data_IF_314770756505
#
_entry.id   IF_314770756505
#
_cell.length_a   1.000
_cell.length_b   1.000
_cell.length_c   1.000
_cell.angle_alpha   90.00
_cell.angle_beta   90.00
_cell.angle_gamma   90.00
#
_symmetry.space_group_name_H-M   'P 1'
#
loop_
_entity.id
_entity.type
_entity.pdbx_description
1 polymer ?
#
# COMPACT_ATOMS: atom_id res chain seq x y z
N UNK A 1 -96.50 -1.35 31.07
CA UNK A 1 -96.66 -0.10 30.12
C UNK A 1 -95.29 0.75 30.14
N UNK A 2 -95.04 0.31 28.53
CA UNK A 2 -93.80 0.11 28.31
C UNK A 2 -93.37 1.27 26.94
N UNK A 3 -92.32 2.19 26.53
CA UNK A 3 -92.15 2.35 25.54
C UNK A 3 -90.67 1.78 24.73
N UNK A 4 -90.58 1.38 23.93
CA UNK A 4 -89.28 1.46 23.20
C UNK A 4 -88.77 2.76 22.65
N UNK A 5 -87.93 2.69 22.61
CA UNK A 5 -87.04 3.85 22.05
C UNK A 5 -85.57 3.09 21.22
N UNK A 6 -85.65 2.83 20.01
CA UNK A 6 -84.45 2.55 19.20
C UNK A 6 -83.76 3.70 18.91
N UNK A 7 -82.24 3.62 19.58
CA UNK A 7 -81.05 4.42 18.76
C UNK A 7 -80.26 4.19 17.70
N UNK A 8 -80.13 4.59 16.93
CA UNK A 8 -79.63 3.87 15.67
C UNK A 8 -78.03 4.06 16.15
N UNK A 9 -77.67 3.59 15.32
CA UNK A 9 -75.74 3.11 15.34
C UNK A 9 -75.26 3.64 13.90
N UNK A 10 -74.65 4.45 13.92
CA UNK A 10 -73.58 5.78 12.99
C UNK A 10 -72.80 5.29 12.82
N UNK A 11 -72.28 4.28 11.63
CA UNK A 11 -71.02 3.91 11.51
C UNK A 11 -70.42 5.07 11.38
N UNK A 12 -69.17 5.39 11.86
CA UNK A 12 -68.13 6.03 11.03
C UNK A 12 -66.70 5.39 10.93
N UNK A 13 -66.77 5.28 9.51
CA UNK A 13 -65.38 4.44 8.59
C UNK A 13 -64.51 5.67 8.95
N UNK A 14 -63.48 5.33 10.05
CA UNK A 14 -62.73 6.36 9.78
C UNK A 14 -61.52 5.41 8.99
N UNK A 15 -61.25 6.21 7.22
CA UNK A 15 -60.03 5.78 6.10
C UNK A 15 -58.94 6.46 6.61
N UNK A 16 -58.18 5.39 7.57
CA UNK A 16 -56.77 5.74 7.35
C UNK A 16 -56.05 5.36 6.26
N UNK A 17 -55.79 6.63 5.44
CA UNK A 17 -54.75 6.76 4.15
C UNK A 17 -53.26 6.49 5.12
N UNK A 18 -52.49 5.27 5.10
CA UNK A 18 -51.32 5.30 4.84
C UNK A 18 -50.97 5.78 3.38
N UNK A 19 -50.43 6.93 4.14
CA UNK A 19 -48.96 7.72 3.49
C UNK A 19 -47.86 6.68 3.37
N UNK A 20 -47.53 6.03 2.69
CA UNK A 20 -46.27 5.02 2.36
C UNK A 20 -45.51 6.03 1.78
N UNK A 21 -45.10 7.09 2.49
CA UNK A 21 -43.98 7.47 1.87
C UNK A 21 -43.01 6.81 1.59
N UNK A 22 -42.34 6.66 0.41
CA UNK A 22 -40.72 5.59 -0.06
C UNK A 22 -39.62 6.18 1.00
N UNK A 23 -39.55 5.82 2.05
CA UNK A 23 -38.32 5.75 2.65
C UNK A 23 -36.61 5.64 1.68
N UNK A 24 -37.07 6.21 0.75
CA UNK A 24 -35.50 6.50 -0.15
C UNK A 24 -34.58 6.96 0.65
N UNK A 25 -33.71 6.73 1.47
CA UNK A 25 -32.68 7.55 2.56
C UNK A 25 -31.77 7.80 1.04
N UNK A 26 -32.13 8.70 0.39
CA UNK A 26 -31.00 9.39 -0.73
C UNK A 26 -29.46 9.56 0.06
N UNK A 27 -28.64 8.47 -0.09
CA UNK A 27 -27.52 9.42 0.75
C UNK A 27 -27.01 10.22 -0.17
N UNK A 28 -26.97 11.98 0.57
CA UNK A 28 -26.49 12.67 0.20
C UNK A 28 -25.37 12.72 -0.43
N UNK A 29 -25.05 13.13 -1.88
CA UNK A 29 -23.77 12.94 -2.37
C UNK A 29 -22.95 13.81 -1.46
N UNK A 30 -21.87 13.32 -1.57
CA UNK A 30 -20.73 13.69 -0.76
C UNK A 30 -19.72 14.85 -1.92
N UNK A 31 -19.57 15.65 -1.51
CA UNK A 31 -18.93 16.94 -2.20
C UNK A 31 -17.69 16.16 -2.45
N UNK A 32 -16.91 15.82 -1.39
CA UNK A 32 -15.39 15.90 -1.20
C UNK A 32 -15.56 14.15 -1.61
N UNK A 33 -14.39 13.82 -2.58
CA UNK A 33 -13.67 12.35 -2.93
C UNK A 33 -13.44 11.80 -1.56
N UNK A 34 -13.20 10.59 -1.53
CA UNK A 34 -12.55 9.47 -0.24
C UNK A 34 -11.55 9.18 -1.08
N UNK A 35 -10.38 8.79 -0.20
CA UNK A 35 -9.38 8.25 -0.34
C UNK A 35 -9.06 6.83 0.47
N UNK A 36 -8.63 6.22 -1.11
CA UNK A 36 -8.13 4.57 -0.62
C UNK A 36 -6.91 4.46 -0.72
N UNK A 37 -6.21 3.82 0.36
CA UNK A 37 -4.61 3.44 0.11
C UNK A 37 -4.50 1.75 0.21
N UNK A 38 -4.65 1.11 -1.34
CA UNK A 38 -4.42 0.07 -1.64
C UNK A 38 -2.70 -0.19 -1.58
N UNK A 39 -2.60 -1.19 -0.97
CA UNK A 39 -1.06 -2.05 -0.80
C UNK A 39 -1.73 -3.72 -0.67
N UNK A 40 -0.32 -4.70 -1.05
CA UNK A 40 0.00 -5.75 -0.70
C UNK A 40 -0.42 -6.44 -0.32
N UNK A 41 -0.19 -5.48 1.68
CA UNK A 41 -0.93 -6.34 2.62
C UNK A 41 0.60 -7.40 3.49
N UNK A 42 0.17 -7.70 4.47
CA UNK A 42 1.06 -8.47 5.78
C UNK A 42 0.01 -8.71 6.60
N UNK A 43 0.44 -9.85 7.28
CA UNK A 43 -0.15 -10.79 8.41
C UNK A 43 0.49 -10.67 9.85
N UNK A 44 1.96 -9.75 9.19
CA UNK A 44 2.80 -9.63 10.32
C UNK A 44 2.37 -8.52 10.99
N UNK A 45 3.08 -8.11 12.36
CA UNK A 45 3.26 -7.15 13.10
C UNK A 45 3.80 -5.50 12.22
N UNK A 46 4.26 -5.79 11.66
CA UNK A 46 4.59 -4.83 10.58
C UNK A 46 3.43 -3.98 9.92
N UNK A 47 1.99 -4.74 9.79
CA UNK A 47 0.82 -3.85 9.36
C UNK A 47 0.54 -2.74 10.24
N UNK A 48 1.26 -2.19 11.29
CA UNK A 48 1.87 -1.01 11.60
C UNK A 48 1.80 -0.20 11.07
N UNK A 49 2.63 -0.30 10.07
CA UNK A 49 3.34 0.72 8.78
C UNK A 49 2.07 1.33 8.01
N UNK A 50 0.79 0.59 7.60
CA UNK A 50 -0.07 0.58 7.11
C UNK A 50 -1.07 2.21 7.79
N UNK A 51 -1.15 1.70 9.45
CA UNK A 51 -1.66 2.77 10.28
C UNK A 51 -0.71 4.20 10.84
N UNK A 52 0.50 3.85 10.46
CA UNK A 52 1.17 5.19 10.36
C UNK A 52 1.13 5.87 9.27
N UNK A 53 0.95 5.24 7.91
CA UNK A 53 1.07 6.35 6.56
C UNK A 53 -0.39 6.77 6.46
N UNK A 54 -1.31 6.17 7.08
CA UNK A 54 -3.06 6.01 7.17
C UNK A 54 -2.90 7.90 8.10
N UNK A 55 -2.39 7.65 9.27
CA UNK A 55 -1.97 8.53 9.92
C UNK A 55 -1.82 10.27 9.20
N UNK A 56 -0.54 10.09 8.58
CA UNK A 56 0.04 11.10 7.89
C UNK A 56 -0.58 11.89 6.92
N UNK A 57 -1.56 10.50 5.94
CA UNK A 57 -2.48 11.37 5.31
C UNK A 57 -3.63 11.50 6.00
N UNK A 58 -3.90 11.14 7.05
CA UNK A 58 -5.16 12.04 7.61
C UNK A 58 -4.77 13.50 8.19
N UNK A 59 -3.70 13.38 8.83
CA UNK A 59 -3.12 14.88 9.49
C UNK A 59 -2.87 15.68 7.60
N UNK A 60 -2.72 15.44 6.44
CA UNK A 60 -2.94 16.08 5.06
C UNK A 60 -4.04 16.50 4.40
N UNK A 61 -4.44 15.40 4.70
CA UNK A 61 -5.94 15.51 4.34
C UNK A 61 -7.49 14.87 5.31
N UNK A 62 -7.42 16.17 6.15
CA UNK A 62 -7.92 16.11 7.72
C UNK A 62 -9.68 15.65 7.15
N UNK A 63 -10.39 16.30 6.31
CA UNK A 63 -11.76 16.09 6.11
C UNK A 63 -12.11 15.01 4.89
N UNK A 64 -11.39 14.15 4.26
CA UNK A 64 -11.46 13.19 3.60
C UNK A 64 -11.49 11.57 3.93
N UNK A 65 -12.64 11.07 3.97
CA UNK A 65 -12.76 9.49 4.13
C UNK A 65 -11.53 8.75 3.90
N UNK A 66 -11.16 8.01 4.75
CA UNK A 66 -9.83 6.78 4.52
C UNK A 66 -10.41 6.08 4.77
N UNK A 67 -10.12 4.88 3.89
CA UNK A 67 -9.97 3.71 3.62
C UNK A 67 -9.23 2.72 3.14
N UNK A 68 -8.16 1.55 4.01
CA UNK A 68 -7.54 0.94 3.63
C UNK A 68 -8.21 -0.55 2.17
N UNK A 69 -7.52 -0.28 1.73
CA UNK A 69 -7.69 -1.99 0.53
C UNK A 69 -6.20 -2.76 0.40
N UNK A 70 -6.55 -4.37 0.25
CA UNK A 70 -5.51 -5.03 0.20
C UNK A 70 -5.71 -5.79 -1.12
N UNK A 71 -4.57 -6.04 -2.11
CA UNK A 71 -4.53 -6.24 -3.25
C UNK A 71 -4.21 -7.92 -3.14
N UNK A 72 -3.49 -8.63 -1.92
CA UNK A 72 -3.24 -10.09 -2.24
C UNK A 72 -4.01 -11.13 -1.57
N UNK A 73 -5.20 -11.65 -1.79
CA UNK A 73 -5.89 -12.58 -1.30
C UNK A 73 -5.14 -13.24 -0.20
N UNK A 74 -4.35 -14.20 -0.48
CA UNK A 74 -3.67 -15.21 0.50
C UNK A 74 -3.28 -14.32 1.72
N UNK A 75 -3.03 -13.28 1.40
CA UNK A 75 -2.63 -12.15 3.07
C UNK A 75 -4.27 -12.00 3.54
N UNK A 76 -5.19 -11.47 2.95
CA UNK A 76 -6.79 -11.03 3.74
C UNK A 76 -7.03 -12.48 3.91
N UNK A 77 -6.78 -13.39 3.41
CA UNK A 77 -7.73 -15.00 3.59
C UNK A 77 -6.81 -15.28 5.01
N UNK A 78 -5.40 -15.12 5.29
CA UNK A 78 -4.26 -15.45 6.30
C UNK A 78 -4.94 -15.12 7.48
N UNK A 79 -4.98 -12.95 7.68
CA UNK A 79 -5.50 -12.49 8.49
C UNK A 79 -6.70 -12.94 9.08
N UNK A 80 -7.90 -13.44 8.52
CA UNK A 80 -9.18 -13.19 8.80
C UNK A 80 -9.01 -15.00 9.61
N UNK A 81 -8.35 -15.53 9.16
CA UNK A 81 -8.22 -16.75 9.66
C UNK A 81 -7.30 -16.61 11.21
N UNK A 82 -6.02 -16.08 10.93
CA UNK A 82 -5.20 -16.16 11.98
C UNK A 82 -5.61 -15.10 13.44
N UNK A 83 -6.61 -13.59 12.61
CA UNK A 83 -6.94 -12.80 13.60
C UNK A 83 -8.88 -12.76 13.59
N UNK A 84 -9.25 -12.91 12.81
CA UNK A 84 -10.80 -13.30 12.73
C UNK A 84 -11.22 -11.58 12.41
N UNK A 85 -9.86 -10.99 11.34
CA UNK A 85 -10.16 -9.50 10.88
C UNK A 85 -10.26 -9.50 9.53
N UNK A 86 -11.32 -9.46 8.97
CA UNK A 86 -12.16 -8.70 7.59
C UNK A 86 -11.19 -8.00 6.88
N UNK A 87 -10.06 -8.23 5.88
CA UNK A 87 -9.45 -7.31 5.02
C UNK A 87 -9.94 -6.92 3.88
N UNK A 88 -10.46 -5.68 3.08
CA UNK A 88 -11.45 -5.84 1.75
C UNK A 88 -9.98 -5.67 0.79
N UNK A 89 -10.84 -6.19 -0.37
CA UNK A 89 -10.20 -5.51 -1.67
C UNK A 89 -10.21 -4.34 -2.07
N UNK A 90 -9.58 -3.79 -3.16
CA UNK A 90 -9.83 -2.69 -4.06
C UNK A 90 -11.34 -2.25 -4.27
N UNK A 91 -11.77 -3.31 -5.02
CA UNK A 91 -13.23 -3.52 -5.41
C UNK A 91 -14.36 -3.58 -4.90
N UNK A 92 -14.16 -4.28 -3.61
CA UNK A 92 -15.25 -4.19 -2.15
C UNK A 92 -15.17 -2.60 -1.75
N UNK A 93 -13.69 -2.37 -0.87
CA UNK A 93 -13.90 -1.23 -0.75
C UNK A 93 -14.65 0.00 -1.69
N UNK A 94 -14.00 0.22 -2.41
CA UNK A 94 -14.77 0.84 -3.79
C UNK A 94 -16.15 0.72 -4.02
N UNK A 95 -16.96 -0.58 -3.76
CA UNK A 95 -18.29 -0.66 -4.11
C UNK A 95 -18.90 -0.21 -2.42
N UNK A 96 -18.34 -0.17 -1.24
CA UNK A 96 -18.65 0.49 0.44
C UNK A 96 -18.98 1.68 -0.15
N UNK A 97 -17.89 2.29 -0.61
CA UNK A 97 -17.93 3.47 -0.93
C UNK A 97 -18.73 4.52 -1.57
N UNK A 98 -19.12 3.89 -2.56
CA UNK A 98 -20.14 4.31 -3.42
C UNK A 98 -21.95 3.90 -2.82
N UNK A 99 -21.71 2.76 -2.00
CA UNK A 99 -23.34 2.71 -0.86
C UNK A 99 -23.04 3.78 -0.14
N UNK A 100 -21.88 3.90 0.16
CA UNK A 100 -22.13 5.03 1.59
C UNK A 100 -22.20 6.70 0.44
N UNK A 101 -22.35 6.59 -0.78
CA UNK A 101 -22.96 8.01 -1.38
C UNK A 101 -21.80 8.52 -1.94
N UNK A 102 -20.36 8.27 -2.23
CA UNK A 102 -19.73 8.69 -2.71
C UNK A 102 -19.46 8.27 -4.31
N UNK A 103 -18.98 9.41 -5.32
CA UNK A 103 -19.26 9.45 -6.30
C UNK A 103 -17.77 9.83 -6.86
N UNK A 104 -16.93 10.01 -5.88
CA UNK A 104 -15.14 10.00 -6.59
C UNK A 104 -14.41 9.48 -5.77
N UNK A 105 -13.74 8.90 -5.67
CA UNK A 105 -12.54 8.14 -4.87
C UNK A 105 -10.93 8.23 -5.37
N UNK A 106 -10.02 8.99 -4.50
CA UNK A 106 -8.42 8.66 -5.34
C UNK A 106 -8.12 7.81 -4.31
N UNK A 107 -7.58 6.58 -5.22
CA UNK A 107 -6.65 5.78 -4.89
C UNK A 107 -4.88 5.64 -5.42
N UNK A 108 -4.64 5.29 -3.81
CA UNK A 108 -3.18 5.87 -3.52
C UNK A 108 -2.53 4.46 -3.80
N UNK A 109 -1.79 4.29 -4.57
CA UNK A 109 -1.28 2.90 -4.52
C UNK A 109 0.36 3.07 -3.64
N UNK A 110 0.14 1.75 -2.97
CA UNK A 110 1.61 2.01 -1.96
C UNK A 110 2.54 0.67 -2.77
N UNK A 111 2.32 0.25 -3.54
CA UNK A 111 3.31 -0.55 -4.22
C UNK A 111 4.83 0.87 -4.53
N UNK A 112 5.92 -0.33 -4.99
CA UNK A 112 7.17 0.08 -4.96
C UNK A 112 7.40 0.69 -6.87
N UNK A 113 7.34 -0.50 -7.81
CA UNK A 113 6.55 -0.17 -9.18
C UNK A 113 5.62 -0.32 -9.47
N UNK A 114 5.31 0.24 -11.09
CA UNK A 114 4.22 0.35 -11.63
C UNK A 114 4.78 -1.84 -12.45
N UNK A 115 4.66 -2.42 -11.23
CA UNK A 115 3.97 -3.76 -12.23
C UNK A 115 2.53 -4.40 -11.84
N UNK A 116 3.21 -5.75 -11.68
CA UNK A 116 1.86 -6.94 -12.63
C UNK A 116 0.43 -6.22 -11.25
N UNK A 117 0.99 -6.49 -9.95
CA UNK A 117 -0.08 -6.05 -8.96
C UNK A 117 -0.59 -4.63 -9.43
N UNK A 118 -0.10 -3.48 -9.57
CA UNK A 118 -0.39 -2.41 -10.15
C UNK A 118 -1.43 -2.49 -11.30
N UNK A 119 -1.08 -2.84 -12.59
CA UNK A 119 -1.78 -2.65 -13.41
C UNK A 119 -2.75 -4.37 -13.32
N UNK A 120 -2.93 -5.04 -12.81
CA UNK A 120 -4.09 -6.25 -12.30
C UNK A 120 -4.91 -5.90 -11.11
N UNK A 121 -4.75 -5.26 -10.11
CA UNK A 121 -4.59 -4.94 -8.78
C UNK A 121 -5.49 -3.31 -8.69
N UNK A 122 -4.84 -3.09 -8.92
CA UNK A 122 -5.20 -1.21 -9.11
C UNK A 122 -5.96 -0.76 -10.35
N UNK A 123 -5.71 -0.42 -11.29
CA UNK A 123 -5.61 -0.32 -12.77
C UNK A 123 -7.10 -1.01 -12.99
N UNK A 124 -6.60 -2.20 -13.31
CA UNK A 124 -8.14 -3.26 -13.82
C UNK A 124 -8.92 -3.09 -12.79
N UNK A 125 -8.78 -3.39 -11.42
CA UNK A 125 -10.04 -3.60 -10.43
C UNK A 125 -10.61 -2.45 -10.13
N UNK A 126 -9.88 -0.86 -9.95
CA UNK A 126 -10.88 0.15 -10.50
C UNK A 126 -11.62 0.69 -11.58
N UNK A 127 -11.64 -0.42 -12.73
CA UNK A 127 -12.90 0.22 -13.40
C UNK A 127 -14.02 -0.77 -13.54
N UNK A 128 -13.68 -1.56 -12.56
CA UNK A 128 -14.58 -2.41 -12.57
C UNK A 128 -16.49 -1.81 -11.90
N UNK A 129 -16.32 -0.44 -10.96
CA UNK A 129 -17.07 0.09 -10.72
C UNK A 129 -18.00 1.24 -10.95
N UNK A 130 -19.17 0.62 -11.53
CA UNK A 130 -19.63 1.71 -13.12
C UNK A 130 -20.68 2.92 -12.21
N UNK A 131 -19.84 3.98 -12.33
CA UNK A 131 -20.86 5.43 -12.17
C UNK A 131 -19.68 5.59 -10.83
N UNK A 132 -18.43 5.44 -10.24
CA UNK A 132 -17.65 5.62 -9.60
C UNK A 132 -16.48 6.06 -10.27
N UNK A 133 -16.41 7.43 -10.41
CA UNK A 133 -14.97 8.40 -10.98
C UNK A 133 -14.20 7.96 -10.19
N UNK A 134 -12.86 7.63 -10.67
CA UNK A 134 -11.57 6.72 -9.86
C UNK A 134 -10.08 7.83 -10.34
N UNK A 135 -9.84 8.08 -9.64
CA UNK A 135 -8.31 8.82 -9.90
C UNK A 135 -7.62 8.04 -9.11
N UNK A 136 -6.06 7.78 -9.61
CA UNK A 136 -4.78 6.70 -8.96
C UNK A 136 -3.68 8.04 -9.06
N UNK A 137 -3.41 7.06 -7.58
CA UNK A 137 -1.78 7.63 -7.06
C UNK A 137 -0.85 6.87 -7.49
N UNK A 138 0.26 7.53 -8.09
CA UNK A 138 0.99 6.11 -9.02
C UNK A 138 2.01 5.42 -7.88
N UNK A 139 2.68 4.35 -8.29
CA UNK A 139 3.77 3.76 -7.68
C UNK A 139 4.93 4.66 -7.18
N UNK A 140 5.35 4.15 -6.55
CA UNK A 140 6.91 5.11 -6.22
C UNK A 140 7.83 5.68 -7.16
N UNK A 141 8.27 4.08 -7.43
CA UNK A 141 9.25 4.23 -8.97
C UNK A 141 8.72 4.70 -10.43
N UNK A 142 7.69 5.74 -10.17
CA UNK A 142 7.01 5.44 -11.62
C UNK A 142 7.34 6.38 -12.81
N UNK A 143 8.58 7.11 -12.44
CA UNK A 143 9.09 8.47 -13.31
C UNK A 143 10.70 8.11 -13.20
N UNK A 144 11.44 9.02 -13.79
CA UNK A 144 12.77 9.46 -13.56
C UNK A 144 12.71 10.66 -12.39
N UNK A 145 11.91 11.44 -12.53
CA UNK A 145 11.62 12.43 -11.56
C UNK A 145 11.34 11.35 -9.86
N UNK A 146 10.25 10.98 -9.83
CA UNK A 146 10.62 9.97 -8.77
C UNK A 146 11.51 8.93 -8.21
N UNK A 147 11.83 8.65 -9.13
CA UNK A 147 13.50 7.63 -8.69
C UNK A 147 14.52 8.74 -8.56
N UNK A 148 14.69 9.93 -8.95
CA UNK A 148 15.51 11.20 -8.48
C UNK A 148 15.38 11.62 -6.91
N UNK A 149 13.97 11.63 -6.73
CA UNK A 149 12.79 11.71 -5.25
C UNK A 149 13.35 10.73 -4.40
N UNK A 150 12.94 9.70 -4.81
CA UNK A 150 13.41 8.12 -4.08
C UNK A 150 14.65 8.00 -3.67
N UNK A 151 15.67 8.17 -4.14
CA UNK A 151 17.08 8.32 -3.87
C UNK A 151 17.48 8.99 -2.97
N UNK A 152 16.81 10.51 -3.47
CA UNK A 152 17.67 11.43 -1.83
C UNK A 152 16.97 11.50 -0.95
N UNK A 153 15.67 10.37 -0.48
CA UNK A 153 14.74 10.03 0.07
C UNK A 153 15.73 9.17 1.17
N UNK A 154 16.22 8.11 0.25
CA UNK A 154 16.44 6.84 0.90
C UNK A 154 17.95 7.42 1.56
N UNK A 155 18.59 7.79 0.62
CA UNK A 155 19.99 8.72 0.84
C UNK A 155 20.14 9.12 2.23
N UNK A 156 19.09 9.66 2.69
CA UNK A 156 19.20 10.12 4.43
C UNK A 156 19.14 9.11 5.39
N UNK A 157 19.19 7.42 5.24
CA UNK A 157 18.81 6.30 5.92
C UNK A 157 20.22 5.97 5.55
N UNK A 158 21.08 6.32 4.86
CA UNK A 158 22.53 5.51 4.43
C UNK A 158 23.37 6.13 5.86
N UNK A 159 24.28 5.12 6.27
CA UNK A 159 25.38 5.32 6.95
C UNK A 159 26.20 6.94 6.77
N UNK A 160 26.62 7.51 7.49
CA UNK A 160 27.73 9.01 6.94
C UNK A 160 28.51 8.30 6.08
N UNK A 161 29.15 7.34 7.05
CA UNK A 161 30.52 6.67 6.02
C UNK A 161 30.45 5.35 5.38
N UNK A 162 30.74 5.44 4.15
CA UNK A 162 30.49 3.89 2.96
C UNK A 162 31.85 3.71 3.13
N UNK A 163 32.86 4.01 3.40
CA UNK A 163 34.55 3.89 2.96
C UNK A 163 34.28 2.13 2.84
N UNK A 164 34.16 1.72 4.35
CA UNK A 164 34.37 0.36 4.54
C UNK A 164 32.87 -0.46 4.86
N UNK A 165 31.65 0.56 4.12
CA UNK A 165 30.72 0.11 4.58
C UNK A 165 29.58 -0.40 3.02
N UNK A 166 29.09 -1.46 3.30
CA UNK A 166 28.21 -1.87 1.63
C UNK A 166 26.85 -1.54 2.19
N UNK A 167 26.15 -1.18 1.80
CA UNK A 167 24.46 -1.04 1.95
C UNK A 167 23.55 -1.72 0.75
N UNK A 168 22.89 -2.88 1.15
CA UNK A 168 22.39 -3.53 -0.02
C UNK A 168 20.98 -3.30 0.34
N UNK A 169 20.00 -2.71 -0.89
CA UNK A 169 18.47 -2.46 -0.70
C UNK A 169 17.98 -3.65 -0.97
N UNK A 170 16.80 -4.60 -0.15
CA UNK A 170 16.61 -5.91 -0.58
C UNK A 170 15.06 -4.96 -1.07
N UNK A 171 14.32 -4.90 -2.51
CA UNK A 171 13.23 -5.45 -2.56
C UNK A 171 12.79 -6.13 -2.99
N UNK A 172 11.36 -6.56 -3.45
CA UNK A 172 10.44 -7.75 -3.60
C UNK A 172 10.84 -8.00 -5.11
N UNK A 173 11.31 -6.99 -6.02
CA UNK A 173 11.24 -6.98 -6.89
C UNK A 173 9.57 -7.60 -8.11
N UNK A 174 9.91 -7.54 -9.31
CA UNK A 174 8.52 -8.24 -10.19
C UNK A 174 9.03 -8.82 -11.13
N UNK A 175 7.96 -9.71 -11.65
CA UNK A 175 8.32 -10.46 -12.76
C UNK A 175 7.60 -10.02 -14.15
N UNK A 176 7.09 -8.66 -14.13
CA UNK A 176 6.47 -8.29 -14.81
C UNK A 176 7.69 -7.01 -15.41
N UNK A 177 7.79 -7.13 -16.99
CA UNK A 177 8.68 -6.68 -17.40
C UNK A 177 8.85 -4.89 -17.33
N UNK A 178 7.78 -3.83 -16.99
CA UNK A 178 7.48 -2.43 -16.19
C UNK A 178 8.32 -2.25 -15.02
N UNK A 179 7.70 -3.85 -14.39
CA UNK A 179 8.47 -3.16 -12.89
C UNK A 179 9.74 -3.76 -12.95
N UNK A 180 10.18 -4.74 -13.67
CA UNK A 180 11.94 -4.99 -13.64
C UNK A 180 12.29 -4.12 -13.73
N UNK A 181 11.97 -2.95 -15.33
CA UNK A 181 12.79 -2.08 -15.73
C UNK A 181 12.60 -1.16 -14.70
N UNK A 182 11.61 -0.70 -14.03
CA UNK A 182 11.82 0.52 -12.99
C UNK A 182 13.11 0.26 -11.98
N UNK A 183 13.14 -1.33 -11.35
CA UNK A 183 14.35 -1.84 -10.56
C UNK A 183 15.29 -1.30 -11.10
N UNK A 184 15.87 -2.10 -12.00
CA UNK A 184 17.02 -1.64 -13.10
C UNK A 184 17.29 -0.14 -13.30
N UNK A 185 16.39 0.48 -13.55
CA UNK A 185 16.59 1.94 -13.77
C UNK A 185 17.00 2.39 -12.15
N UNK A 186 16.62 1.89 -11.36
CA UNK A 186 16.40 2.40 -10.24
C UNK A 186 17.94 2.43 -9.17
N UNK A 187 18.54 0.85 -9.94
CA UNK A 187 19.84 0.28 -9.47
C UNK A 187 20.82 1.12 -10.48
N UNK A 188 20.64 1.38 -12.02
CA UNK A 188 21.55 2.51 -12.23
C UNK A 188 21.64 3.57 -11.77
N UNK A 189 20.71 4.33 -11.14
CA UNK A 189 20.78 5.49 -11.03
C UNK A 189 21.13 5.67 -9.73
N UNK A 190 20.92 4.48 -8.29
CA UNK A 190 22.26 4.34 -7.66
C UNK A 190 23.74 4.19 -7.62
N UNK A 191 23.79 3.22 -8.31
CA UNK A 191 25.21 3.10 -8.63
C UNK A 191 25.66 3.97 -9.67
N UNK A 192 25.37 5.20 -10.12
CA UNK A 192 25.76 6.21 -10.62
C UNK A 192 26.01 7.32 -9.53
N UNK A 193 25.84 7.29 -8.49
CA UNK A 193 25.78 8.36 -6.83
C UNK A 193 26.87 7.40 -6.39
N UNK A 194 27.00 6.25 -6.20
CA UNK A 194 27.19 5.45 -4.73
C UNK A 194 28.03 4.38 -5.18
N UNK A 195 29.27 3.90 -5.18
CA UNK A 195 30.45 2.37 -4.99
C UNK A 195 30.20 2.01 -4.60
N UNK A 196 29.51 1.67 -3.51
CA UNK A 196 29.24 0.55 -2.03
C UNK A 196 27.40 0.60 -1.65
N UNK A 197 26.64 1.15 -2.73
CA UNK A 197 25.25 0.88 -2.91
C UNK A 197 24.74 -0.29 -3.41
N UNK A 198 23.80 -1.26 -3.50
CA UNK A 198 23.61 -2.01 -4.05
C UNK A 198 21.94 -2.33 -3.76
N UNK A 199 21.04 -2.62 -5.15
CA UNK A 199 19.72 -3.01 -5.26
C UNK A 199 19.80 -4.53 -5.37
N UNK A 200 19.50 -5.15 -4.95
CA UNK A 200 18.82 -6.59 -4.96
C UNK A 200 17.31 -7.06 -4.69
N UNK A 201 16.94 -7.95 -5.80
CA UNK A 201 15.22 -8.16 -5.88
C UNK A 201 15.13 -9.79 -4.69
N UNK A 202 14.55 -10.06 -4.35
CA UNK A 202 13.67 -11.34 -4.00
C UNK A 202 13.14 -12.27 -5.46
N UNK A 203 12.65 -11.67 -6.36
CA UNK A 203 12.04 -12.33 -7.67
C UNK A 203 12.40 -10.91 -8.76
N UNK A 204 12.99 -11.61 -9.72
CA UNK A 204 13.39 -10.30 -11.05
C UNK A 204 14.92 -9.89 -10.97
N UNK A 205 14.76 -8.57 -11.79
CA UNK A 205 16.36 -8.33 -11.35
C UNK A 205 16.09 -6.72 -11.04
N UNK A 206 17.48 -6.46 -10.47
CA UNK A 206 18.69 -6.81 -10.27
C UNK A 206 18.77 -8.02 -9.38
N UNK A 207 18.94 -9.19 -9.45
CA UNK A 207 19.03 -10.42 -8.46
C UNK A 207 19.56 -10.40 -7.21
N UNK A 208 19.25 -10.91 -5.87
CA UNK A 208 19.92 -11.07 -4.86
C UNK A 208 21.49 -11.55 -5.33
N UNK A 209 21.49 -12.68 -6.08
CA UNK A 209 23.04 -12.66 -6.55
C UNK A 209 23.81 -11.58 -7.36
N UNK A 210 23.46 -10.89 -8.23
CA UNK A 210 24.23 -9.92 -8.19
C UNK A 210 24.81 -8.67 -6.87
N UNK A 211 23.37 -8.69 -6.43
CA UNK A 211 23.45 -7.78 -5.24
C UNK A 211 25.06 -8.60 -4.03
N UNK A 212 24.87 -9.40 -4.24
CA UNK A 212 25.77 -10.11 -3.48
C UNK A 212 27.05 -10.23 -3.62
N UNK A 213 27.36 -10.71 -5.23
CA UNK A 213 28.68 -10.94 -5.76
C UNK A 213 28.83 -9.21 -5.84
N UNK A 214 28.63 -8.22 -5.80
CA UNK A 214 28.69 -6.70 -6.07
C UNK A 214 28.99 -6.51 -4.50
N UNK A 215 28.73 -6.60 -3.53
CA UNK A 215 29.02 -6.64 -2.52
C UNK A 215 30.84 -7.37 -2.23
N UNK A 216 30.70 -8.71 -2.55
CA UNK A 216 31.73 -9.68 -2.26
C UNK A 216 33.31 -8.84 -3.21
N UNK A 217 32.68 -8.32 -4.30
CA UNK A 217 34.12 -7.58 -5.29
C UNK A 217 34.00 -5.99 -4.33
N UNK A 218 33.51 -5.36 -3.43
CA UNK A 218 33.32 -4.24 -3.49
C UNK A 218 34.08 -4.60 -1.59
N UNK A 219 33.98 -5.93 -1.25
CA UNK A 219 34.57 -6.10 0.10
C UNK A 219 35.05 -5.69 1.05
N UNK A 220 33.75 -4.80 1.28
CA UNK A 220 33.84 -3.94 2.98
C UNK A 220 33.61 -4.70 4.35
N UNK A 221 34.28 -4.16 5.03
CA UNK A 221 33.83 -4.44 6.90
C UNK A 221 32.56 -4.93 7.02
N UNK A 222 31.76 -4.15 6.85
CA UNK A 222 30.65 -3.58 7.20
C UNK A 222 29.09 -3.81 6.19
N UNK A 223 28.06 -4.96 6.61
CA UNK A 223 27.31 -4.84 5.33
C UNK A 223 25.73 -4.58 6.17
N UNK A 224 25.21 -3.26 5.90
CA UNK A 224 23.90 -2.60 5.87
C UNK A 224 22.56 -3.64 5.09
N UNK A 225 21.88 -4.47 5.78
CA UNK A 225 20.77 -4.87 4.93
C UNK A 225 19.72 -3.56 5.31
N UNK A 226 18.99 -3.42 4.03
CA UNK A 226 17.78 -2.26 4.33
C UNK A 226 16.28 -2.85 3.20
N UNK A 227 15.68 -3.00 3.74
CA UNK A 227 14.16 -3.33 2.93
C UNK A 227 13.98 -2.23 2.15
N UNK A 228 13.90 -2.31 0.77
CA UNK A 228 13.08 -1.54 0.12
C UNK A 228 12.29 -2.04 -0.53
N UNK A 229 10.98 -1.94 0.12
CA UNK A 229 9.48 -2.69 0.36
C UNK A 229 8.86 -1.46 1.80
N UNK A 230 7.72 -0.99 0.91
CA UNK A 230 6.91 0.09 2.01
C UNK A 230 6.84 -0.85 3.27
N UNK A 231 6.37 -2.13 3.19
CA UNK A 231 6.17 -2.96 4.96
C UNK A 231 7.12 -3.55 5.23
N UNK A 232 8.53 -4.07 6.14
CA UNK A 232 9.14 -4.91 6.35
C UNK A 232 8.23 -5.99 6.79
N UNK A 233 7.73 -6.68 6.30
CA UNK A 233 6.99 -7.70 6.89
C UNK A 233 7.72 -9.69 6.61
N UNK A 234 7.17 -10.52 6.53
CA UNK A 234 7.93 -11.50 6.41
C UNK A 234 9.42 -11.90 5.78
N UNK A 235 9.46 -11.23 4.59
CA UNK A 235 10.96 -11.21 4.04
C UNK A 235 11.75 -11.01 4.22
N UNK A 236 11.39 -9.66 5.55
CA UNK A 236 12.90 -9.44 6.27
C UNK A 236 12.54 -9.92 7.10
N UNK A 237 11.64 -10.80 7.89
CA UNK A 237 12.48 -11.42 9.01
C UNK A 237 12.99 -12.73 8.47
N UNK A 238 12.33 -13.56 7.20
CA UNK A 238 13.52 -14.89 6.82
C UNK A 238 13.85 -14.58 5.70
N UNK A 239 13.82 -13.79 4.37
CA UNK A 239 14.56 -13.85 3.30
C UNK A 239 15.90 -13.50 3.52
N UNK A 240 15.94 -11.96 4.38
CA UNK A 240 17.41 -10.78 4.71
C UNK A 240 17.89 -10.89 5.78
N UNK A 241 17.01 -11.43 7.26
CA UNK A 241 17.90 -11.65 8.58
C UNK A 241 17.37 -12.91 8.89
N UNK A 242 17.14 -13.77 8.73
CA UNK A 242 16.64 -15.05 9.10
C UNK A 242 18.14 -15.78 8.85
N UNK A 243 17.92 -17.08 9.88
CA UNK A 243 19.42 -18.09 9.83
C UNK A 243 18.81 -19.20 8.74
N UNK A 244 18.17 -19.08 8.11
CA UNK A 244 18.30 -20.35 6.93
C UNK A 244 18.82 -20.18 6.04
N UNK A 245 19.91 -21.05 5.06
CA UNK A 245 21.12 -21.35 4.67
C UNK A 245 20.72 -20.29 3.42
N UNK A 246 20.01 -20.20 2.70
CA UNK A 246 19.23 -19.51 1.85
C UNK A 246 19.64 -17.57 2.14
N UNK A 247 18.77 -17.10 3.39
CA UNK A 247 18.80 -16.06 3.43
C UNK A 247 20.23 -14.88 3.26
N UNK A 248 19.66 -13.68 3.49
CA UNK A 248 21.14 -12.61 2.55
C UNK A 248 21.66 -12.69 3.46
N UNK A 249 21.63 -12.72 4.64
CA UNK A 249 22.64 -12.32 5.77
C UNK A 249 23.50 -13.62 5.60
N UNK A 250 22.86 -14.92 6.03
CA UNK A 250 23.34 -16.64 6.27
C UNK A 250 24.46 -16.38 4.36
N UNK A 251 23.93 -15.82 3.17
CA UNK A 251 24.71 -16.41 2.13
C UNK A 251 25.96 -15.45 2.23
N UNK A 252 26.06 -14.07 2.78
CA UNK A 252 27.20 -13.24 2.94
C UNK A 252 28.15 -13.98 4.21
N UNK A 253 27.75 -14.22 5.10
CA UNK A 253 28.53 -14.96 5.96
C UNK A 253 29.36 -15.95 5.78
N UNK A 254 29.03 -16.80 4.84
CA UNK A 254 29.44 -17.66 4.04
C UNK A 254 30.69 -17.47 2.80
N UNK A 255 30.50 -16.38 2.62
CA UNK A 255 31.93 -15.78 1.85
C UNK A 255 32.81 -14.93 2.73
N UNK A 256 31.95 -14.35 3.46
CA UNK A 256 33.19 -13.51 4.30
C UNK A 256 32.86 -13.57 5.80
N UNK A 257 33.17 -12.80 6.75
CA UNK A 257 32.84 -13.06 8.17
C UNK A 257 32.62 -11.45 8.04
N UNK A 258 31.51 -10.85 7.62
CA UNK A 258 31.50 -9.46 7.88
C UNK A 258 30.43 -9.01 8.67
N UNK A 259 30.60 -7.69 9.18
CA UNK A 259 29.84 -7.22 10.47
C UNK A 259 28.58 -7.16 9.85
N UNK A 260 27.29 -7.92 9.76
CA UNK A 260 25.91 -7.53 9.69
C UNK A 260 24.97 -6.22 10.21
N UNK A 261 24.75 -5.38 9.81
CA UNK A 261 23.39 -4.85 10.38
C UNK A 261 22.01 -4.75 9.47
N UNK A 262 21.31 -4.90 10.57
CA UNK A 262 19.82 -5.50 9.58
C UNK A 262 19.14 -4.62 9.99
N UNK A 263 18.58 -3.40 9.08
CA UNK A 263 17.25 -2.57 9.02
C UNK A 263 16.14 -2.90 8.96
N UNK A 264 15.15 -2.88 9.81
CA UNK A 264 14.04 -3.85 10.05
C UNK A 264 12.26 -2.88 9.79
N UNK A 265 13.03 -1.78 9.78
CA UNK A 265 11.59 -0.95 9.14
C UNK A 265 11.73 -0.90 7.97
N UNK A 266 10.13 -0.09 7.27
CA UNK A 266 10.40 -0.52 5.82
C UNK A 266 10.06 1.24 5.30
N UNK A 267 10.02 1.29 4.23
CA UNK A 267 10.15 2.70 3.36
C UNK A 267 8.69 3.20 3.91
N UNK A 268 7.72 2.91 4.19
CA UNK A 268 6.67 3.51 4.79
C UNK A 268 6.70 4.25 6.16
N UNK A 269 7.83 4.20 6.73
CA UNK A 269 8.49 5.27 8.11
C UNK A 269 9.33 6.21 7.51
N UNK A 270 9.60 6.29 6.44
CA UNK A 270 10.71 7.11 6.08
C UNK A 270 9.50 8.54 5.67
N UNK A 271 10.23 9.36 5.94
CA UNK A 271 9.36 10.64 5.98
C UNK A 271 9.54 11.26 4.48
N UNK A 272 10.72 11.23 3.93
CA UNK A 272 10.99 11.39 2.70
C UNK A 272 10.37 10.91 1.27
N UNK A 273 9.60 9.20 1.90
CA UNK A 273 9.04 8.53 1.07
C UNK A 273 7.84 8.33 1.25
N UNK A 274 7.16 8.84 2.53
CA UNK A 274 6.20 9.37 2.87
C UNK A 274 5.27 10.49 2.14
N UNK A 275 6.12 11.80 2.03
CA UNK A 275 5.87 12.59 1.38
C UNK A 275 5.72 12.85 -0.35
N UNK A 276 6.59 11.38 -0.60
CA UNK A 276 6.03 11.13 -2.31
C UNK A 276 4.86 10.32 -2.20
N UNK A 277 4.30 9.35 -1.85
CA UNK A 277 3.31 9.11 -1.90
C UNK A 277 2.10 10.18 -1.41
N UNK A 278 2.45 10.83 -0.39
CA UNK A 278 1.22 11.94 -0.35
C UNK A 278 1.26 12.73 -1.23
N UNK A 279 2.54 13.30 -2.44
CA UNK A 279 2.40 14.15 -3.33
C UNK A 279 1.59 13.49 -4.16
N UNK A 280 1.81 12.28 -4.56
CA UNK A 280 1.06 11.38 -5.92
C UNK A 280 -0.58 11.27 -5.90
N UNK A 281 -1.08 11.13 -4.00
CA UNK A 281 -2.15 11.27 -3.66
C UNK A 281 -2.44 12.65 -4.10
N UNK A 282 -2.05 13.49 -3.62
CA UNK A 282 -2.58 15.31 -3.87
C UNK A 282 -2.83 15.50 -5.44
N UNK A 283 -2.12 14.84 -6.45
CA UNK A 283 -2.13 15.37 -7.51
C UNK A 283 -3.28 14.28 -7.96
N UNK A 284 -3.41 12.99 -8.00
CA UNK A 284 -4.62 12.03 -8.21
C UNK A 284 -6.04 13.16 -7.83
N UNK A 285 -6.24 13.67 -6.49
CA UNK A 285 -7.05 14.48 -6.14
C UNK A 285 -7.38 15.83 -6.97
N UNK A 286 -6.37 15.91 -7.80
CA UNK A 286 -6.44 17.27 -8.47
C UNK A 286 -7.03 17.14 -9.91
N UNK A 287 -7.71 15.46 -10.50
CA UNK A 287 -8.59 14.78 -11.67
C UNK A 287 -9.96 14.98 -11.39
N UNK A 288 -10.27 15.47 -10.46
CA UNK A 288 -11.55 15.85 -10.52
C UNK A 288 -11.82 17.19 -10.01
#
# INVERSE_FOLDING_TARGET
MVRQLRLGWLFWALLLAMISAPWGLNAASTTKPAIVLAAFGTSTAAFDTYHHFEQKVKARFPDYEIRLAFTSHKVRHKVAQEKGQKLNDLPTTLIELKEAGYTRVAVQSLHIVPGEEWEKKIVAESRKVPGLKVALGKPLLSSKEDQELVLKAVALTFPKDLKDTAVVLMAHGSPAPEGEAAYLAFDRLLRSHYQNIFLGCVEGKPTKQEALEAVKKANPATVVLMPFMFVAGEHVAKDMLGDEADSWKSELLKQKAYSIQGITKGLGYQEGIVNIYLDHLAQALKDF
#
